data_IF_664461298189
#
_entry.id   IF_664461298189
#
_cell.length_a   1.000
_cell.length_b   1.000
_cell.length_c   1.000
_cell.angle_alpha   90.00
_cell.angle_beta   90.00
_cell.angle_gamma   90.00
#
_symmetry.space_group_name_H-M   'P 1'
#
loop_
_entity.id
_entity.type
_entity.pdbx_description
1 polymer ?
#
# COMPACT_ATOMS: atom_id res chain seq x y z
N UNK A 1 4.62 16.67 0.01
CA UNK A 1 4.55 17.97 1.84
C UNK A 1 4.24 17.14 2.60
N UNK A 2 5.20 17.42 3.36
CA UNK A 2 5.07 16.47 4.77
C UNK A 2 4.32 17.26 5.92
N UNK A 3 3.38 16.55 6.36
CA UNK A 3 2.00 17.30 6.90
C UNK A 3 1.56 16.35 7.74
N UNK A 4 1.48 16.12 9.21
CA UNK A 4 1.00 15.48 10.22
C UNK A 4 0.82 14.17 10.06
N UNK A 5 0.60 13.11 11.04
CA UNK A 5 1.32 11.63 11.11
C UNK A 5 0.68 11.08 11.63
N UNK A 6 -1.00 10.94 12.04
CA UNK A 6 -1.51 10.26 13.12
C UNK A 6 -1.14 8.64 12.99
N UNK A 7 -1.30 7.74 14.27
CA UNK A 7 -1.22 6.36 14.13
C UNK A 7 -2.51 5.74 12.82
N UNK A 8 -2.13 4.39 12.67
CA UNK A 8 -3.23 3.98 11.03
C UNK A 8 -3.74 3.01 12.15
N UNK A 9 -3.71 2.68 13.08
CA UNK A 9 -4.29 1.71 14.16
C UNK A 9 -5.60 2.11 14.77
N UNK A 10 -5.07 3.25 16.02
CA UNK A 10 -5.84 4.34 16.53
C UNK A 10 -6.77 5.15 16.25
N UNK A 11 -5.67 5.67 14.72
CA UNK A 11 -6.72 6.53 13.84
C UNK A 11 -6.47 6.06 12.20
N UNK A 12 -6.90 7.39 11.86
CA UNK A 12 -7.05 7.14 10.19
C UNK A 12 -5.48 6.68 9.15
N UNK A 13 -4.69 7.05 9.84
CA UNK A 13 -2.87 6.89 9.44
C UNK A 13 -2.47 7.52 8.11
N UNK A 14 -3.38 9.05 7.53
CA UNK A 14 -2.82 9.70 6.49
C UNK A 14 -2.37 10.54 6.79
N UNK A 15 -1.42 11.53 5.95
CA UNK A 15 -1.50 12.79 5.85
C UNK A 15 -2.69 14.11 5.93
N UNK A 16 -2.03 15.24 6.34
CA UNK A 16 -3.38 16.03 6.72
C UNK A 16 -4.36 16.12 5.27
N UNK A 17 -5.15 16.44 4.95
CA UNK A 17 -6.25 17.04 4.04
C UNK A 17 -5.84 18.68 3.26
N UNK A 18 -5.38 19.31 4.32
CA UNK A 18 -4.52 20.79 3.60
C UNK A 18 -3.92 20.40 3.02
N UNK A 19 -2.38 19.51 3.22
CA UNK A 19 -1.48 19.13 2.16
C UNK A 19 -2.02 18.45 0.87
N UNK A 20 -2.80 17.22 1.27
CA UNK A 20 -3.16 17.42 -0.34
C UNK A 20 -3.51 18.19 -1.42
N UNK A 21 -4.93 18.87 -0.87
CA UNK A 21 -5.28 20.59 -1.23
C UNK A 21 -4.58 20.99 -1.54
N UNK A 22 -3.82 21.42 -1.16
CA UNK A 22 -2.60 22.62 -1.87
C UNK A 22 -1.58 21.59 -2.42
N UNK A 23 -1.13 20.55 -2.51
CA UNK A 23 -0.78 20.04 -3.62
C UNK A 23 -1.78 20.06 -4.79
N UNK A 24 -3.12 19.34 -4.78
CA UNK A 24 -3.95 19.53 -5.88
C UNK A 24 -4.02 20.47 -6.63
N UNK A 25 -3.79 21.77 -5.99
CA UNK A 25 -3.93 23.64 -6.39
C UNK A 25 -2.41 23.74 -6.87
N UNK A 26 -1.36 23.01 -6.56
CA UNK A 26 -0.27 23.49 -7.28
C UNK A 26 0.17 22.70 -8.26
N UNK A 27 -0.08 21.47 -8.55
CA UNK A 27 0.63 20.67 -9.00
C UNK A 27 0.14 20.77 -10.93
N UNK A 28 -0.81 21.99 -11.26
CA UNK A 28 -0.78 21.99 -12.16
C UNK A 28 -2.17 21.30 -13.39
N UNK A 29 -2.28 21.37 -14.58
CA UNK A 29 -3.34 20.47 -15.57
C UNK A 29 -3.03 19.14 -16.13
N UNK A 30 -0.89 19.10 -15.64
CA UNK A 30 -0.26 18.21 -16.29
C UNK A 30 0.28 17.18 -14.77
N UNK A 31 -0.43 17.39 -14.04
CA UNK A 31 0.41 17.12 -12.64
C UNK A 31 -0.48 16.10 -12.01
N UNK A 32 0.09 14.78 -11.12
CA UNK A 32 -0.44 14.44 -10.06
C UNK A 32 0.53 14.41 -8.78
N UNK A 33 -0.70 14.37 -7.86
CA UNK A 33 -0.63 14.63 -6.75
C UNK A 33 -0.27 12.25 -5.75
N UNK A 34 0.49 12.44 -5.73
CA UNK A 34 0.82 10.69 -4.77
C UNK A 34 1.14 11.30 -3.46
N UNK A 35 -0.14 10.50 -2.46
CA UNK A 35 -0.58 10.24 -1.52
C UNK A 35 -0.36 9.14 -0.73
N UNK A 36 -0.25 8.65 0.75
CA UNK A 36 -0.05 7.42 0.97
C UNK A 36 -0.98 6.88 2.36
N UNK A 37 -1.07 5.67 2.51
CA UNK A 37 -2.24 5.32 3.66
C UNK A 37 -1.10 4.28 4.93
N UNK A 38 -0.70 4.92 6.10
CA UNK A 38 0.05 3.36 6.52
C UNK A 38 -0.79 2.42 7.08
N UNK A 39 -0.03 1.14 6.77
CA UNK A 39 -0.03 -0.47 7.13
C UNK A 39 -0.69 -0.57 5.42
N UNK A 40 -1.21 -2.06 5.69
CA UNK A 40 -1.91 -2.47 4.32
C UNK A 40 -2.86 -1.51 3.78
N UNK A 41 -3.42 -2.12 3.10
CA UNK A 41 -4.85 -1.81 2.15
C UNK A 41 -6.07 -2.52 2.75
N UNK A 42 -6.06 -3.36 3.69
CA UNK A 42 -6.94 -3.42 4.78
C UNK A 42 -7.07 -2.73 5.69
N UNK A 43 -6.31 -1.94 6.31
CA UNK A 43 -6.62 -0.57 7.03
C UNK A 43 -6.60 0.70 6.66
N UNK A 44 -4.97 1.00 5.95
CA UNK A 44 -4.55 2.57 5.55
C UNK A 44 -5.52 3.09 4.46
N UNK A 45 -5.45 2.12 3.33
CA UNK A 45 -6.60 2.64 2.41
C UNK A 45 -7.98 2.79 2.62
N UNK A 46 -8.62 1.28 3.45
CA UNK A 46 -9.63 1.41 3.69
C UNK A 46 -10.07 2.82 4.70
N UNK A 47 -9.37 2.96 5.28
CA UNK A 47 -9.72 4.52 6.27
C UNK A 47 -9.29 5.72 5.74
N UNK A 48 -8.63 5.57 4.35
CA UNK A 48 -8.33 6.57 3.00
C UNK A 48 -9.91 7.13 2.53
N UNK A 49 -10.13 6.16 1.89
CA UNK A 49 -11.40 6.19 1.65
C UNK A 49 -12.29 6.68 2.34
N UNK A 50 -12.55 5.69 3.50
CA UNK A 50 -14.15 5.98 4.31
C UNK A 50 -14.34 7.04 5.73
N UNK A 51 -13.09 7.79 5.19
CA UNK A 51 -12.97 8.71 6.39
C UNK A 51 -12.17 9.92 5.85
N UNK A 52 -10.92 9.78 4.96
CA UNK A 52 -10.18 10.72 4.66
C UNK A 52 -11.24 11.43 3.03
N UNK A 53 -11.39 10.84 2.67
CA UNK A 53 -12.20 11.01 1.56
C UNK A 53 -13.65 11.65 1.30
N UNK A 54 -14.07 10.55 2.30
CA UNK A 54 -15.96 10.91 2.61
C UNK A 54 -15.60 12.76 3.39
N UNK A 55 -14.21 12.77 3.87
CA UNK A 55 -14.74 14.11 4.94
C UNK A 55 -14.13 15.36 4.14
N UNK A 56 -13.24 14.65 2.86
CA UNK A 56 -12.57 16.14 2.24
C UNK A 56 -13.36 16.30 1.00
N UNK A 57 -14.26 15.16 0.19
CA UNK A 57 -14.87 15.24 -0.65
C UNK A 57 -13.65 15.05 -1.82
N UNK A 58 -12.47 14.61 -1.44
CA UNK A 58 -11.44 14.36 -2.79
C UNK A 58 -11.70 12.92 -3.42
N UNK A 59 -11.29 12.33 -4.32
CA UNK A 59 -11.99 11.14 -4.91
C UNK A 59 -10.65 10.94 -5.69
N UNK A 60 -10.10 9.55 -5.24
CA UNK A 60 -8.16 9.12 -5.64
C UNK A 60 -8.66 8.94 -7.29
N UNK A 61 -7.97 8.84 -8.07
CA UNK A 61 -7.81 8.71 -9.91
C UNK A 61 -7.49 6.87 -10.11
N UNK A 62 -6.48 6.73 -8.91
CA UNK A 62 -6.36 5.14 -9.48
C UNK A 62 -5.31 4.41 -7.72
N UNK A 63 -5.32 3.62 -7.53
CA UNK A 63 -4.70 3.15 -6.18
C UNK A 63 -3.30 2.20 -7.01
N UNK A 64 -2.13 2.62 -6.50
CA UNK A 64 -0.91 2.17 -6.13
C UNK A 64 -0.55 0.89 -5.11
N UNK A 65 -0.51 -0.38 -5.27
CA UNK A 65 -0.35 -1.37 -4.27
C UNK A 65 0.68 -1.85 -4.53
N UNK A 66 1.72 -1.92 -3.81
CA UNK A 66 3.06 -2.08 -3.09
C UNK A 66 3.40 -3.73 -3.05
N UNK A 67 3.90 -4.15 -3.75
CA UNK A 67 4.51 -5.44 -3.02
C UNK A 67 5.77 -5.95 -3.77
N UNK A 68 6.08 -6.73 -2.62
CA UNK A 68 7.89 -7.06 -3.02
C UNK A 68 7.69 -8.86 -3.37
N UNK A 69 8.34 -9.58 -4.21
CA UNK A 69 9.03 -11.28 -3.97
C UNK A 69 8.85 -11.62 -2.45
N UNK A 70 9.62 -10.88 -1.82
CA UNK A 70 10.02 -11.83 -0.71
C UNK A 70 8.74 -11.87 0.19
N UNK A 71 7.94 -10.60 0.50
CA UNK A 71 6.55 -10.35 1.25
C UNK A 71 5.69 -11.44 0.75
N UNK A 72 5.54 -11.53 -0.68
CA UNK A 72 4.56 -12.54 -0.83
C UNK A 72 5.49 -14.07 -0.44
N UNK A 73 6.86 -14.13 -0.56
CA UNK A 73 6.83 -15.50 -0.17
C UNK A 73 6.47 -15.89 1.54
N UNK A 74 6.60 -14.81 2.15
CA UNK A 74 6.22 -14.61 3.33
C UNK A 74 5.15 -14.81 3.75
N UNK A 75 4.18 -14.24 2.88
CA UNK A 75 2.71 -14.41 2.99
C UNK A 75 2.05 -16.17 2.96
N UNK A 76 3.44 -16.62 1.89
CA UNK A 76 2.63 -18.63 1.47
C UNK A 76 3.42 -19.32 2.54
N UNK A 77 3.84 -18.80 4.03
CA UNK A 77 4.18 -19.80 4.82
C UNK A 77 5.54 -19.96 4.74
N UNK A 78 6.47 -18.90 4.37
CA UNK A 78 7.96 -18.78 4.66
C UNK A 78 8.04 -18.71 5.92
N UNK A 79 9.57 -18.85 6.44
CA UNK A 79 10.26 -18.56 7.79
C UNK A 79 10.04 -17.54 8.40
N UNK A 80 9.64 -17.15 9.54
CA UNK A 80 9.55 -16.02 10.41
C UNK A 80 10.65 -15.22 10.16
N UNK A 81 10.33 -14.43 9.43
CA UNK A 81 11.36 -12.93 9.65
C UNK A 81 11.45 -12.36 10.85
N UNK A 82 12.86 -11.80 11.18
CA UNK A 82 13.00 -11.57 13.12
C UNK A 82 13.58 -10.35 12.32
N UNK A 83 13.01 -9.09 13.24
CA UNK A 83 14.26 -7.93 12.54
C UNK A 83 15.41 -8.19 13.29
N UNK A 84 16.48 -7.69 12.93
CA UNK A 84 17.93 -8.11 13.19
C UNK A 84 18.65 -8.74 12.89
N UNK A 85 17.77 -10.51 12.99
CA UNK A 85 18.30 -11.55 11.75
C UNK A 85 18.37 -11.77 10.64
N UNK A 86 19.70 -11.98 9.56
CA UNK A 86 19.64 -12.35 8.38
C UNK A 86 18.28 -13.55 7.68
N UNK A 87 18.37 -12.91 6.64
CA UNK A 87 16.81 -13.64 6.23
C UNK A 87 16.88 -14.90 5.57
N UNK A 88 16.50 -15.65 6.24
CA UNK A 88 16.61 -17.39 5.37
C UNK A 88 16.41 -17.53 3.78
N UNK A 89 17.40 -18.25 3.87
CA UNK A 89 17.64 -18.27 1.91
C UNK A 89 16.15 -18.85 1.08
N UNK A 90 14.82 -19.29 1.94
CA UNK A 90 13.70 -19.05 1.26
C UNK A 90 13.42 -17.85 0.53
N UNK A 91 13.60 -16.18 1.01
CA UNK A 91 13.31 -15.49 0.54
C UNK A 91 14.92 -14.61 -0.20
N UNK A 92 15.64 -15.15 -0.38
CA UNK A 92 16.57 -14.67 -1.45
C UNK A 92 16.62 -15.50 -2.75
N UNK A 93 16.24 -16.99 -2.49
CA UNK A 93 16.55 -18.09 -3.44
C UNK A 93 14.98 -17.76 -4.18
N UNK A 94 15.35 -18.46 -5.45
CA UNK A 94 14.26 -18.78 -6.25
C UNK A 94 13.02 -19.56 -5.51
N UNK A 95 11.67 -19.33 -5.24
CA UNK A 95 10.62 -20.20 -4.79
C UNK A 95 9.54 -20.05 -5.00
N UNK A 96 8.83 -20.70 -6.78
CA UNK A 96 7.90 -20.43 -6.64
C UNK A 96 6.50 -20.78 -5.69
N UNK A 97 6.55 -21.51 -5.04
CA UNK A 97 5.29 -22.25 -4.57
C UNK A 97 5.01 -21.54 -3.36
N UNK A 98 5.97 -20.65 -2.54
CA UNK A 98 5.85 -19.58 -1.68
C UNK A 98 5.54 -18.95 -2.51
N UNK A 99 5.68 -18.39 -3.30
CA UNK A 99 5.25 -16.93 -3.74
C UNK A 99 3.84 -16.99 -4.57
N UNK A 100 3.57 -18.63 -5.20
CA UNK A 100 2.42 -18.17 -5.84
C UNK A 100 1.31 -18.60 -4.39
N UNK A 101 1.32 -19.10 -3.19
CA UNK A 101 1.10 -19.26 -2.15
C UNK A 101 1.17 -18.36 -1.23
N UNK A 102 1.37 -17.37 -1.46
CA UNK A 102 1.71 -15.72 -1.17
C UNK A 102 0.86 -14.64 -1.89
N UNK A 103 0.53 -15.01 -3.22
CA UNK A 103 -0.36 -13.99 -4.12
C UNK A 103 -1.68 -14.10 -3.60
N UNK A 104 -2.31 -14.83 -2.75
CA UNK A 104 -3.34 -14.71 -1.94
C UNK A 104 -3.83 -13.81 -1.33
N UNK A 105 -2.74 -13.39 -0.66
CA UNK A 105 -2.29 -11.94 0.30
C UNK A 105 -3.17 -10.82 -0.70
N UNK A 106 -1.86 -11.10 -2.20
CA UNK A 106 -2.12 -9.44 -3.15
C UNK A 106 -3.34 -9.90 -3.68
N UNK A 107 -4.22 -10.37 -4.17
CA UNK A 107 -5.12 -10.60 -4.79
C UNK A 107 -6.72 -10.11 -3.85
N UNK A 108 -6.25 -10.25 -2.62
CA UNK A 108 -7.43 -10.00 -1.14
C UNK A 108 -7.41 -8.42 -1.64
N UNK A 109 -5.95 -7.94 -1.51
CA UNK A 109 -6.24 -6.37 -1.17
C UNK A 109 -6.34 -5.84 -2.54
N UNK A 110 -6.33 -6.03 -3.93
CA UNK A 110 -6.38 -6.07 -5.20
C UNK A 110 -8.05 -6.08 -4.85
N UNK A 111 -9.10 -6.82 -4.76
CA UNK A 111 -10.29 -6.98 -4.49
C UNK A 111 -10.79 -6.09 -3.31
N UNK A 112 -10.75 -5.89 -2.75
CA UNK A 112 -10.59 -4.78 -1.81
C UNK A 112 -10.77 -3.25 -2.24
N UNK A 113 -9.55 -2.96 -2.70
CA UNK A 113 -8.90 -2.06 -3.85
C UNK A 113 -9.85 -1.43 -5.15
N UNK A 114 -10.87 -2.40 -5.59
CA UNK A 114 -11.28 -2.53 -6.94
C UNK A 114 -12.84 -2.19 -6.05
N UNK A 115 -13.18 -2.38 -5.01
CA UNK A 115 -14.58 -2.33 -4.42
C UNK A 115 -15.00 -0.51 -4.13
N UNK A 116 -13.77 -0.31 -4.14
CA UNK A 116 -14.25 1.42 -4.36
C UNK A 116 -14.11 2.39 -5.58
N UNK A 117 -14.12 1.24 -6.80
CA UNK A 117 -14.43 1.94 -7.57
C UNK A 117 -13.52 2.38 -8.90
N UNK A 118 -11.96 2.24 -8.31
CA UNK A 118 -10.83 3.50 -9.23
C UNK A 118 -9.73 2.19 -9.21
N UNK A 119 -8.89 2.25 -10.68
CA UNK A 119 -8.24 1.12 -11.04
C UNK A 119 -7.64 1.25 -10.07
N UNK A 120 -6.68 -0.07 -10.44
CA UNK A 120 -5.81 -0.43 -9.58
C UNK A 120 -4.55 -1.23 -10.11
N UNK A 121 -3.13 -0.95 -9.69
CA UNK A 121 -1.90 -1.05 -10.18
C UNK A 121 -0.88 -1.76 -9.32
N UNK A 122 -0.45 -2.99 -10.02
CA UNK A 122 0.18 -3.32 -8.79
C UNK A 122 1.76 -2.57 -9.11
N UNK A 123 2.38 -2.01 -8.07
CA UNK A 123 3.84 -1.65 -8.22
C UNK A 123 5.08 -3.09 -7.74
N UNK A 124 5.69 -3.98 -7.90
CA UNK A 124 6.73 -4.90 -7.64
C UNK A 124 8.14 -4.46 -7.77
N UNK A 125 8.12 -4.16 -6.24
CA UNK A 125 9.20 -3.21 -5.95
C UNK A 125 10.48 -4.38 -6.04
N UNK A 126 11.18 -4.34 -6.96
CA UNK A 126 12.67 -5.46 -7.39
C UNK A 126 13.73 -5.55 -6.00
N UNK A 127 13.93 -6.22 -6.04
CA UNK A 127 15.03 -6.44 -4.88
C UNK A 127 16.35 -7.17 -6.12
N UNK A 128 17.48 -7.38 -5.99
CA UNK A 128 18.79 -8.05 -6.56
C UNK A 128 18.57 -9.24 -6.79
N UNK A 129 17.87 -10.14 -5.91
CA UNK A 129 17.57 -11.37 -5.50
C UNK A 129 16.39 -11.69 -6.20
#
# INVERSE_FOLDING_TARGET
>A
LVHAGPFANIAHGNSSIVADQIALKLVGPEGYVLTEAGFGADIGMEKFFNIKCRYSGLVPNAVVLVATIRALKMHGGGPKVVAGKVLDAAYTEENLELLEAGCSNLMAHVRNARRFGVPVVVAVNRFHT
#
